data_IF_835744676701
#
_entry.id   IF_835744676701
#
_cell.length_a   1.000
_cell.length_b   1.000
_cell.length_c   1.000
_cell.angle_alpha   90.00
_cell.angle_beta   90.00
_cell.angle_gamma   90.00
#
_symmetry.space_group_name_H-M   'P 1'
#
loop_
_entity.id
_entity.type
_entity.pdbx_description
1 polymer ?
#
# COMPACT_ATOMS: atom_id res chain seq x y z
N UNK A 1 -2.55 -0.73 1.69
CA UNK A 1 -0.73 -0.55 2.06
C UNK A 1 -0.21 -0.35 3.41
N UNK A 2 -0.79 1.08 3.93
CA UNK A 2 -0.62 1.50 5.01
C UNK A 2 -1.16 0.48 5.98
N UNK A 3 -2.38 -0.11 6.11
CA UNK A 3 -2.86 -1.06 7.02
C UNK A 3 -2.40 -2.30 7.08
N UNK A 4 -1.14 -2.49 6.32
CA UNK A 4 -0.44 -4.08 5.91
C UNK A 4 0.81 -3.77 6.19
N UNK A 5 1.59 -2.73 5.92
CA UNK A 5 2.39 -2.19 6.68
C UNK A 5 2.60 -2.29 8.13
N UNK A 6 1.46 -1.51 8.53
CA UNK A 6 1.17 -2.09 9.96
C UNK A 6 0.53 -2.96 10.22
N UNK A 7 1.11 -3.88 9.93
CA UNK A 7 1.05 -5.66 10.18
C UNK A 7 2.69 -5.94 9.98
N UNK A 8 3.88 -5.44 9.61
CA UNK A 8 4.95 -6.37 9.42
C UNK A 8 5.73 -6.50 8.30
N UNK A 9 6.49 -6.19 7.92
CA UNK A 9 7.32 -5.91 6.01
C UNK A 9 7.76 -7.42 5.79
N UNK A 10 7.74 -8.73 6.95
CA UNK A 10 8.42 -9.58 6.43
C UNK A 10 7.90 -11.01 6.02
N UNK A 11 6.87 -10.67 6.30
CA UNK A 11 5.58 -12.24 5.82
C UNK A 11 4.51 -11.87 5.18
N UNK A 12 4.13 -10.51 4.47
CA UNK A 12 3.77 -9.99 4.12
C UNK A 12 3.19 -10.64 2.46
N UNK A 13 4.64 -11.13 1.35
CA UNK A 13 4.16 -11.76 0.63
C UNK A 13 3.40 -13.03 0.88
N UNK A 14 3.73 -13.93 2.00
CA UNK A 14 3.09 -15.12 2.23
C UNK A 14 1.55 -15.29 2.44
N UNK A 15 1.54 -13.56 3.22
CA UNK A 15 -0.05 -13.48 3.36
C UNK A 15 -0.64 -13.14 2.74
N UNK A 16 -0.28 -12.73 1.82
CA UNK A 16 -0.75 -12.06 0.34
C UNK A 16 -0.93 -12.95 -0.23
N UNK A 17 0.12 -13.97 -0.66
CA UNK A 17 -0.63 -15.48 -1.46
C UNK A 17 -1.85 -16.07 -0.47
N UNK A 18 -1.54 -16.02 0.46
CA UNK A 18 -3.03 -17.01 1.31
C UNK A 18 -4.37 -15.83 1.00
N UNK A 19 -4.12 -15.02 0.91
CA UNK A 19 -5.22 -13.93 0.38
C UNK A 19 -5.59 -14.00 -1.10
N UNK A 20 -4.39 -14.15 -2.08
CA UNK A 20 -4.39 -14.60 -3.38
C UNK A 20 -3.27 -15.22 -4.27
N UNK A 21 -3.90 -16.41 -3.85
CA UNK A 21 -3.02 -17.61 -4.58
C UNK A 21 -2.20 -17.44 -5.81
N UNK A 22 -1.37 -17.71 -5.83
CA UNK A 22 -0.54 -17.91 -7.14
C UNK A 22 -1.14 -18.31 -8.44
N UNK A 23 -1.82 -18.87 -8.39
CA UNK A 23 -2.75 -19.75 -9.61
C UNK A 23 -3.84 -18.21 -9.92
N UNK A 24 -4.61 -17.67 -8.74
CA UNK A 24 -5.11 -16.23 -9.28
C UNK A 24 -4.20 -15.10 -9.55
N UNK A 25 -2.68 -15.49 -8.93
CA UNK A 25 -2.58 -13.53 -9.13
C UNK A 25 -2.16 -13.34 -10.79
N UNK A 26 -2.25 -13.93 -11.89
CA UNK A 26 -1.84 -13.22 -13.02
C UNK A 26 -3.36 -12.92 -13.33
N UNK A 27 -4.68 -13.32 -12.85
CA UNK A 27 -5.81 -12.81 -13.53
C UNK A 27 -6.16 -11.68 -12.48
N UNK A 28 -5.62 -11.88 -11.51
CA UNK A 28 -5.85 -10.41 -10.27
C UNK A 28 -4.92 -9.24 -10.78
N UNK A 29 -4.20 -9.37 -11.55
CA UNK A 29 -3.30 -8.46 -12.51
C UNK A 29 -3.57 -7.58 -13.76
N UNK A 30 -4.21 -9.02 -14.20
CA UNK A 30 -5.49 -8.12 -15.02
C UNK A 30 -6.34 -7.77 -15.19
N UNK A 31 -6.76 -7.85 -13.92
CA UNK A 31 -7.94 -7.22 -12.85
C UNK A 31 -7.40 -5.96 -12.40
N UNK A 32 -6.25 -5.89 -12.35
CA UNK A 32 -5.60 -4.60 -11.66
C UNK A 32 -4.90 -3.23 -13.55
N UNK A 33 -5.24 -4.04 -14.44
CA UNK A 33 -5.51 -3.24 -15.43
C UNK A 33 -6.29 -2.42 -15.72
N UNK A 34 -7.04 -2.76 -14.98
CA UNK A 34 -8.57 -2.00 -15.02
C UNK A 34 -8.88 -0.22 -15.05
N UNK A 35 -9.80 0.48 -15.62
CA UNK A 35 -9.98 1.64 -15.42
C UNK A 35 -10.73 1.56 -13.79
N UNK A 36 -9.67 2.53 -12.78
CA UNK A 36 -9.80 2.42 -11.57
C UNK A 36 -9.61 1.39 -10.38
N UNK A 37 -8.58 0.36 -11.11
CA UNK A 37 -7.75 -0.34 -10.53
C UNK A 37 -8.16 -1.34 -9.84
N UNK A 38 -9.21 -2.61 -9.97
CA UNK A 38 -9.56 -3.45 -9.39
C UNK A 38 -8.62 -4.01 -8.84
N UNK A 39 -8.08 -3.80 -8.17
CA UNK A 39 -6.45 -4.40 -7.04
C UNK A 39 -6.96 -5.43 -6.22
N UNK A 40 -5.96 -6.00 -5.49
CA UNK A 40 -6.69 -6.96 -4.30
C UNK A 40 -6.58 -5.51 -2.79
N UNK A 41 -7.61 -6.16 -2.28
CA UNK A 41 -8.02 -5.28 -0.95
C UNK A 41 -6.84 -5.27 -0.27
N UNK A 42 -5.37 -5.61 -0.16
CA UNK A 42 -4.13 -5.29 0.11
C UNK A 42 -3.73 -4.00 -0.36
N UNK A 43 -4.17 -3.87 -1.35
CA UNK A 43 -3.43 -2.37 -1.88
C UNK A 43 -4.70 -1.42 -1.78
N UNK A 44 -5.11 -1.38 -0.63
CA UNK A 44 -6.16 -0.53 0.03
C UNK A 44 -6.71 0.94 -0.64
N UNK A 45 -5.42 1.31 -1.02
CA UNK A 45 -5.36 3.20 -1.48
C UNK A 45 -5.67 2.79 -3.31
N UNK A 46 -5.64 1.99 -3.93
CA UNK A 46 -6.15 2.16 -5.33
C UNK A 46 -7.61 1.08 -5.40
N UNK A 47 -7.96 0.20 -4.20
CA UNK A 47 -8.69 -0.65 -4.58
C UNK A 47 -10.24 0.01 -5.10
N UNK A 48 -10.60 0.80 -5.20
CA UNK A 48 -11.56 0.92 -5.99
C UNK A 48 -12.48 -0.06 -6.10
N UNK A 49 -14.31 -0.38 -5.90
CA UNK A 49 -14.98 -1.35 -5.95
C UNK A 49 -15.25 -0.93 -7.25
N UNK A 50 -14.96 -1.91 -8.81
CA UNK A 50 -15.08 -1.31 -10.09
C UNK A 50 -17.22 -1.42 -10.09
N UNK A 51 -17.67 -2.05 -9.39
CA UNK A 51 -19.19 -1.85 -9.76
C UNK A 51 -19.06 -2.73 -10.57
N UNK A 52 -20.54 -2.56 -11.60
CA UNK A 52 -20.94 -3.05 -12.97
C UNK A 52 -20.20 -2.33 -13.78
N UNK A 53 -19.94 -1.07 -13.49
CA UNK A 53 -19.41 -0.30 -14.76
C UNK A 53 -17.92 -0.99 -15.32
N UNK A 54 -17.20 -1.18 -13.82
CA UNK A 54 -15.70 -1.33 -13.82
C UNK A 54 -15.50 -3.05 -14.61
N UNK A 55 -16.62 -3.56 -13.67
CA UNK A 55 -16.64 -5.04 -14.48
C UNK A 55 -17.30 -4.90 -16.60
N UNK A 56 -17.79 -4.14 -16.57
CA UNK A 56 -18.23 -4.31 -17.95
C UNK A 56 -16.73 -3.43 -19.18
N UNK A 57 -16.30 -3.09 -18.07
CA UNK A 57 -15.18 -1.94 -18.77
C UNK A 57 -13.82 -3.22 -18.53
N UNK A 58 -13.28 -4.24 -17.64
CA UNK A 58 -12.35 -5.10 -17.63
C UNK A 58 -13.03 -6.02 -18.50
N UNK A 59 -14.34 -6.99 -19.37
CA UNK A 59 -14.29 -7.69 -20.26
C UNK A 59 -13.97 -7.09 -21.42
N UNK A 60 -14.29 -5.41 -21.93
CA UNK A 60 -14.13 -4.79 -22.85
C UNK A 60 -12.43 -4.68 -23.25
N UNK A 61 -11.61 -4.30 -21.82
CA UNK A 61 -10.20 -4.44 -21.97
C UNK A 61 -10.10 -6.02 -22.36
N UNK A 62 -10.26 -7.02 -21.83
CA UNK A 62 -10.20 -8.40 -22.24
C UNK A 62 -10.08 -8.56 -23.59
N UNK A 63 -11.20 -8.33 -23.92
CA UNK A 63 -11.73 -8.62 -25.49
C UNK A 63 -10.97 -8.14 -26.53
N UNK A 64 -10.29 -6.56 -26.19
CA UNK A 64 -9.79 -5.58 -27.11
C UNK A 64 -8.06 -6.14 -26.96
N UNK A 65 -7.80 -6.85 -25.50
CA UNK A 65 -6.21 -7.48 -25.27
C UNK A 65 -6.31 -8.58 -25.93
N UNK A 66 -7.35 -9.65 -26.15
CA UNK A 66 -6.97 -10.80 -26.86
C UNK A 66 -7.36 -10.68 -28.45
N UNK A 67 -7.74 -9.81 -28.90
CA UNK A 67 -7.90 -9.42 -30.23
C UNK A 67 -6.69 -8.53 -30.42
N UNK A 68 -5.94 -7.90 -29.62
CA UNK A 68 -4.72 -7.06 -29.59
C UNK A 68 -3.28 -8.39 -30.29
N UNK A 69 -3.22 -8.81 -29.00
CA UNK A 69 -2.50 -10.23 -28.69
C UNK A 69 -2.50 -11.02 -29.64
N UNK A 70 -3.52 -11.50 -30.80
CA UNK A 70 -3.99 -12.06 -32.32
C UNK A 70 -3.07 -11.72 -33.29
N UNK A 71 -2.90 -10.20 -33.18
CA UNK A 71 -3.00 -9.20 -34.38
C UNK A 71 -1.07 -9.22 -34.00
N UNK A 72 -0.75 -9.07 -32.75
CA UNK A 72 0.51 -8.85 -32.36
C UNK A 72 1.26 -10.03 -32.50
N UNK A 73 0.80 -11.24 -32.67
CA UNK A 73 1.90 -12.68 -32.62
C UNK A 73 1.78 -12.49 -34.32
N UNK A 74 0.93 -12.05 -35.34
CA UNK A 74 1.14 -11.93 -36.58
C UNK A 74 2.65 -11.18 -37.12
N UNK A 75 2.97 -10.11 -36.44
CA UNK A 75 3.92 -9.07 -36.57
C UNK A 75 4.80 -8.91 -35.88
N UNK A 76 6.02 -8.82 -36.07
CA UNK A 76 7.84 -8.91 -35.61
C UNK A 76 7.74 -8.19 -34.68
N UNK A 77 7.35 -7.03 -34.64
CA UNK A 77 7.23 -5.86 -33.61
C UNK A 77 6.07 -6.17 -32.72
N UNK A 78 4.94 -6.97 -32.79
CA UNK A 78 3.64 -7.21 -31.93
C UNK A 78 4.65 -7.90 -30.60
N UNK A 79 5.29 -9.56 -31.65
CA UNK A 79 5.41 -9.98 -30.57
C UNK A 79 6.54 -9.69 -29.69
N UNK A 80 7.67 -8.71 -29.97
CA UNK A 80 8.52 -8.42 -29.31
C UNK A 80 7.65 -8.00 -28.02
N UNK A 81 6.78 -6.77 -28.12
CA UNK A 81 5.67 -6.60 -26.81
C UNK A 81 5.30 -7.08 -26.12
N UNK A 82 4.29 -8.21 -27.08
CA UNK A 82 3.87 -9.72 -26.07
C UNK A 82 4.98 -10.55 -24.90
N UNK A 83 6.35 -10.68 -25.85
CA UNK A 83 7.30 -11.19 -24.85
C UNK A 83 7.41 -10.38 -23.85
N UNK A 84 7.90 -9.03 -24.10
CA UNK A 84 8.50 -8.23 -22.96
C UNK A 84 6.82 -7.88 -22.00
N UNK A 85 5.79 -7.77 -22.48
CA UNK A 85 4.56 -8.42 -21.63
C UNK A 85 4.60 -9.81 -20.43
N UNK A 86 4.60 -10.69 -21.10
CA UNK A 86 5.12 -11.78 -20.64
C UNK A 86 5.99 -12.12 -19.79
N UNK A 87 7.48 -11.20 -20.08
CA UNK A 87 8.23 -11.18 -19.40
C UNK A 87 8.32 -10.82 -18.03
N UNK A 88 8.04 -9.79 -18.14
CA UNK A 88 7.13 -8.46 -17.16
C UNK A 88 6.19 -9.28 -15.96
N UNK A 89 5.50 -9.88 -16.59
CA UNK A 89 4.43 -10.78 -15.20
C UNK A 89 4.81 -12.18 -15.01
N UNK A 90 5.10 -12.86 -15.93
CA UNK A 90 5.36 -14.64 -16.19
C UNK A 90 6.37 -14.69 -15.46
N UNK A 91 7.93 -14.34 -15.74
CA UNK A 91 9.22 -14.11 -15.13
C UNK A 91 8.74 -14.43 -13.12
N UNK A 92 8.37 -13.16 -13.09
CA UNK A 92 8.15 -13.02 -11.48
C UNK A 92 7.02 -13.92 -10.59
N UNK A 93 6.18 -14.36 -11.23
CA UNK A 93 5.15 -15.24 -11.20
C UNK A 93 5.36 -16.49 -11.48
N UNK A 94 6.75 -16.91 -12.27
CA UNK A 94 6.93 -18.17 -12.32
C UNK A 94 8.23 -18.27 -11.10
N UNK A 95 9.17 -17.49 -10.48
CA UNK A 95 9.92 -17.08 -10.05
C UNK A 95 9.02 -17.68 -8.34
N UNK A 96 8.61 -16.81 -8.38
CA UNK A 96 7.49 -16.64 -7.46
C UNK A 96 7.21 -18.27 -6.41
N UNK A 97 6.89 -19.31 -7.05
CA UNK A 97 6.60 -20.88 -7.01
C UNK A 97 7.88 -21.36 -5.91
N UNK A 98 9.24 -20.71 -6.26
CA UNK A 98 10.69 -21.09 -5.53
C UNK A 98 10.38 -20.14 -4.48
N UNK A 99 10.14 -18.89 -4.46
CA UNK A 99 10.43 -17.48 -3.29
C UNK A 99 9.42 -16.78 -3.77
N UNK A 100 8.41 -16.22 -2.93
CA UNK A 100 7.53 -15.33 -3.10
C UNK A 100 7.67 -13.97 -3.24
N UNK A 101 7.87 -13.87 -4.87
CA UNK A 101 8.25 -12.20 -4.96
C UNK A 101 7.22 -11.26 -6.00
N UNK A 102 6.32 -12.33 -6.26
CA UNK A 102 5.47 -11.93 -7.07
C UNK A 102 3.92 -11.16 -6.32
N UNK A 103 3.80 -10.03 -6.96
CA UNK A 103 2.65 -8.70 -6.03
C UNK A 103 1.78 -8.01 -7.43
N UNK A 104 0.59 -8.50 -6.97
CA UNK A 104 -0.07 -7.98 -8.14
C UNK A 104 0.04 -6.48 -7.41
N UNK A 105 -0.26 -5.70 -8.29
CA UNK A 105 -0.58 -4.07 -8.46
C UNK A 105 1.52 -3.23 -8.34
N UNK A 106 2.26 -4.84 -8.29
CA UNK A 106 3.64 -4.21 -8.28
C UNK A 106 4.42 -4.13 -9.70
N UNK A 107 4.32 -5.21 -9.91
CA UNK A 107 4.94 -5.44 -11.49
C UNK A 107 3.91 -5.55 -12.44
N UNK A 108 2.50 -5.17 -12.21
CA UNK A 108 1.85 -4.61 -12.90
C UNK A 108 1.37 -3.50 -13.43
N UNK A 109 2.45 -2.23 -12.33
CA UNK A 109 2.36 -1.06 -12.80
C UNK A 109 3.77 -0.83 -14.40
N UNK A 110 5.08 -2.10 -13.98
CA UNK A 110 5.63 -2.03 -15.04
C UNK A 110 5.31 -2.81 -16.61
N UNK A 111 4.24 -3.84 -16.49
CA UNK A 111 3.64 -4.12 -17.82
C UNK A 111 2.50 -3.74 -18.12
N UNK A 112 2.56 -2.42 -17.27
CA UNK A 112 0.83 -1.53 -17.56
C UNK A 112 0.81 -0.85 -19.17
N UNK A 113 1.80 -0.47 -19.59
CA UNK A 113 2.33 0.13 -21.09
C UNK A 113 2.47 -0.97 -22.02
N UNK A 114 2.86 -2.16 -21.43
CA UNK A 114 2.59 -2.97 -22.80
C UNK A 114 1.54 -3.64 -22.87
N UNK A 115 0.25 -3.69 -22.05
CA UNK A 115 -0.65 -3.81 -21.94
C UNK A 115 -1.44 -3.08 -22.88
N UNK A 116 -1.37 -1.68 -22.80
CA UNK A 116 -2.29 -1.23 -23.46
C UNK A 116 -1.37 -0.65 -24.60
N UNK A 117 -0.18 -0.95 -25.09
CA UNK A 117 -0.20 -0.94 -26.85
C UNK A 117 -0.24 -2.34 -27.73
N UNK A 118 -0.85 -2.64 -26.47
CA UNK A 118 -1.52 -4.30 -27.24
C UNK A 118 -3.33 -3.91 -27.21
N UNK A 119 -3.87 -3.21 -25.99
CA UNK A 119 -5.12 -3.23 -26.32
C UNK A 119 -5.72 -1.95 -27.41
N UNK A 120 -4.62 -0.86 -27.20
CA UNK A 120 -4.38 -0.22 -28.36
C UNK A 120 -4.43 -0.50 -30.40
N UNK A 121 -3.53 -1.92 -30.04
CA UNK A 121 -3.25 -2.26 -31.53
C UNK A 121 -4.83 -3.17 -31.75
N UNK A 122 -5.44 -3.88 -30.99
CA UNK A 122 -7.16 -4.68 -30.78
C UNK A 122 -7.63 -3.70 -31.10
N UNK A 123 -7.55 -3.14 -30.80
CA UNK A 123 -8.75 -1.51 -31.03
C UNK A 123 -8.44 -0.55 -32.54
N UNK A 124 -7.46 -0.34 -32.80
CA UNK A 124 -6.60 0.23 -33.99
C UNK A 124 -7.09 -0.55 -35.50
N UNK A 125 -6.49 -2.34 -35.02
CA UNK A 125 -7.10 -2.92 -36.26
C UNK A 125 -7.67 -3.75 -36.42
N UNK A 126 -9.21 -2.66 -36.08
CA UNK A 126 -10.57 -3.88 -36.31
C UNK A 126 -11.23 -3.33 -37.65
N UNK A 127 -11.81 -3.90 -38.56
CA UNK A 127 -12.57 -3.52 -39.24
C UNK A 127 -13.88 -3.07 -38.27
N UNK A 128 -13.87 -1.92 -38.26
CA UNK A 128 -15.25 -1.52 -37.45
C UNK A 128 -16.22 -1.02 -38.60
N UNK A 129 -16.69 -1.78 -39.40
CA UNK A 129 -17.76 -1.30 -40.11
C UNK A 129 -19.34 -1.22 -39.59
N UNK A 130 -20.57 -0.51 -39.89
CA UNK A 130 -21.55 -0.19 -39.11
C UNK A 130 -21.84 -0.44 -38.02
N UNK A 131 -22.15 -1.68 -37.32
CA UNK A 131 -22.73 -1.61 -35.95
C UNK A 131 -21.46 -1.90 -35.18
N UNK A 132 -20.07 -2.21 -35.54
CA UNK A 132 -19.10 -1.93 -35.02
C UNK A 132 -18.45 -1.07 -34.99
N UNK A 133 -18.61 0.06 -35.45
CA UNK A 133 -18.06 1.40 -35.42
C UNK A 133 -19.08 2.05 -33.84
N UNK A 134 -20.26 1.81 -33.74
CA UNK A 134 -20.78 2.35 -32.58
C UNK A 134 -20.21 1.52 -31.21
N UNK A 135 -20.01 0.84 -31.37
CA UNK A 135 -19.47 -0.20 -30.75
C UNK A 135 -17.96 0.07 -29.49
N UNK A 136 -17.10 0.69 -31.13
CA UNK A 136 -16.03 1.05 -31.32
C UNK A 136 -15.63 2.44 -29.90
N UNK A 137 -16.62 3.42 -30.24
CA UNK A 137 -16.83 3.93 -29.75
C UNK A 137 -17.44 4.10 -28.36
N UNK A 138 -18.48 3.26 -27.92
CA UNK A 138 -18.99 2.81 -26.70
C UNK A 138 -18.09 2.19 -25.87
N UNK A 139 -17.42 1.55 -26.27
CA UNK A 139 -16.38 0.90 -25.80
C UNK A 139 -15.11 2.13 -25.06
N UNK A 140 -14.79 2.83 -25.78
CA UNK A 140 -13.98 4.03 -25.82
C UNK A 140 -15.12 5.10 -24.67
N UNK A 141 -15.76 5.31 -25.02
CA UNK A 141 -16.71 5.80 -23.85
C UNK A 141 -16.62 5.24 -22.34
N UNK A 142 -16.92 3.75 -22.32
CA UNK A 142 -16.82 3.32 -21.18
C UNK A 142 -15.66 3.30 -20.95
N UNK A 143 -14.79 2.93 -21.34
CA UNK A 143 -13.27 2.82 -20.75
C UNK A 143 -12.98 4.36 -20.25
N UNK A 144 -13.32 5.53 -20.92
CA UNK A 144 -13.02 6.82 -20.25
C UNK A 144 -13.56 7.09 -18.87
N UNK A 145 -14.84 7.18 -18.93
CA UNK A 145 -15.84 7.54 -18.05
C UNK A 145 -15.22 6.31 -16.91
N UNK A 146 -15.09 5.09 -16.61
CA UNK A 146 -14.42 4.70 -16.15
C UNK A 146 -13.38 4.89 -15.38
N UNK A 147 -12.43 5.09 -16.73
CA UNK A 147 -10.72 5.71 -15.93
C UNK A 147 -11.45 6.66 -15.33
N UNK A 148 -11.90 7.77 -15.47
CA UNK A 148 -12.18 8.95 -14.63
C UNK A 148 -13.48 9.36 -13.30
N UNK A 149 -13.99 8.18 -13.06
CA UNK A 149 -14.72 7.84 -11.74
C UNK A 149 -13.69 7.37 -11.13
N UNK A 150 -12.92 6.30 -11.80
CA UNK A 150 -11.40 5.63 -11.35
C UNK A 150 -10.64 6.75 -10.25
N UNK A 151 -10.15 7.80 -10.72
CA UNK A 151 -9.18 8.66 -11.04
C UNK A 151 -10.30 9.88 -9.51
N UNK A 152 -11.18 9.96 -10.14
CA UNK A 152 -11.87 10.73 -9.38
C UNK A 152 -12.02 10.30 -7.43
N UNK A 153 -12.47 8.85 -7.35
CA UNK A 153 -12.39 8.16 -6.19
C UNK A 153 -11.23 8.33 -5.66
N UNK A 154 -10.20 8.01 -6.76
CA UNK A 154 -9.03 7.82 -6.02
C UNK A 154 -8.36 9.18 -5.41
N UNK A 155 -8.70 10.33 -5.85
CA UNK A 155 -8.77 11.93 -5.09
C UNK A 155 -9.77 12.54 -3.80
N UNK A 156 -10.55 11.65 -3.87
CA UNK A 156 -11.53 11.95 -2.71
C UNK A 156 -11.41 10.73 -1.46
N UNK A 157 -10.20 9.77 -1.59
CA UNK A 157 -9.73 9.05 -0.59
C UNK A 157 -8.80 10.08 -0.44
N UNK A 158 -8.96 10.14 1.10
CA UNK A 158 -8.01 11.16 2.28
C UNK A 158 -6.64 10.19 2.75
N UNK A 159 -6.01 9.52 2.07
CA UNK A 159 -5.09 8.34 2.69
C UNK A 159 -4.37 8.60 3.53
N UNK A 160 -3.84 9.82 3.95
CA UNK A 160 -3.96 10.99 4.87
C UNK A 160 -4.38 11.14 6.23
N UNK A 161 -6.00 11.69 5.75
CA UNK A 161 -6.71 11.67 7.20
C UNK A 161 -6.45 11.78 8.66
N UNK A 162 -5.88 10.55 8.69
CA UNK A 162 -5.43 9.82 9.80
C UNK A 162 -4.38 10.91 10.44
N UNK A 163 -3.43 10.93 9.88
CA UNK A 163 -1.83 11.32 9.56
C UNK A 163 -1.48 12.74 9.98
N UNK A 164 -2.63 13.64 9.28
CA UNK A 164 -3.08 14.98 9.35
C UNK A 164 -3.31 15.13 10.82
N UNK A 165 -4.66 14.43 11.35
CA UNK A 165 -5.41 14.85 12.46
C UNK A 165 -4.38 14.65 13.31
N UNK A 166 -3.42 13.65 13.56
CA UNK A 166 -2.47 12.90 14.63
C UNK A 166 -1.57 14.01 14.62
N UNK A 167 -0.85 14.31 13.22
CA UNK A 167 0.37 15.79 13.23
C UNK A 167 -0.13 16.78 13.28
N UNK A 168 -1.20 17.24 13.15
CA UNK A 168 -1.92 18.59 14.02
C UNK A 168 -1.77 18.77 15.19
N UNK A 169 -2.88 17.45 16.13
CA UNK A 169 -2.57 17.13 17.29
C UNK A 169 -1.24 17.57 18.19
N UNK A 170 -0.04 16.70 17.22
CA UNK A 170 1.30 16.47 18.04
C UNK A 170 1.69 18.44 18.14
N UNK A 171 1.51 18.95 17.07
CA UNK A 171 1.63 20.24 16.43
C UNK A 171 1.35 21.34 17.83
N UNK A 172 0.13 21.04 18.65
CA UNK A 172 -0.72 21.75 19.49
C UNK A 172 -0.21 21.23 20.56
N UNK A 173 0.38 19.99 20.95
CA UNK A 173 0.48 19.48 22.38
C UNK A 173 2.56 19.33 22.79
N UNK A 174 2.92 19.48 21.58
CA UNK A 174 4.93 19.42 22.07
C UNK A 174 5.16 20.18 22.16
N UNK A 175 6.40 20.56 23.14
CA UNK A 175 7.25 21.23 23.28
C UNK A 175 8.54 20.77 22.44
N UNK A 176 9.40 21.44 22.29
CA UNK A 176 10.88 21.10 22.35
C UNK A 176 11.62 19.83 22.55
N UNK A 177 11.27 19.78 24.13
CA UNK A 177 11.40 18.54 24.74
C UNK A 177 10.69 16.92 24.37
N UNK A 178 9.38 17.28 23.42
CA UNK A 178 9.11 16.17 23.16
C UNK A 178 9.75 15.20 22.29
N UNK A 179 9.27 13.74 22.77
CA UNK A 179 9.57 12.79 21.92
C UNK A 179 8.52 12.06 21.56
N UNK A 180 8.17 11.70 19.60
CA UNK A 180 7.22 11.39 19.28
C UNK A 180 7.53 9.99 19.05
N UNK A 181 7.41 8.73 20.19
CA UNK A 181 7.25 7.17 19.53
C UNK A 181 6.66 6.68 18.65
N UNK A 182 6.87 6.77 17.66
CA UNK A 182 6.31 5.65 16.66
C UNK A 182 6.23 3.61 16.37
N UNK A 183 5.23 3.22 16.76
CA UNK A 183 5.34 2.10 17.02
C UNK A 183 4.88 1.70 15.00
N UNK A 184 5.71 0.56 14.53
CA UNK A 184 5.00 0.11 13.43
C UNK A 184 5.35 1.12 12.38
N UNK A 185 4.43 1.44 11.37
CA UNK A 185 4.58 2.51 10.19
C UNK A 185 4.33 3.94 10.11
N UNK A 186 3.08 4.22 11.22
CA UNK A 186 3.14 5.55 11.29
C UNK A 186 3.73 6.56 11.38
N UNK A 187 4.94 6.10 11.85
CA UNK A 187 5.90 7.79 11.99
C UNK A 187 6.23 8.02 10.21
N UNK A 188 6.22 7.87 9.00
CA UNK A 188 6.57 8.03 8.07
C UNK A 188 5.88 9.28 7.59
N UNK A 189 4.56 9.36 7.61
CA UNK A 189 3.29 10.30 7.47
C UNK A 189 3.38 11.37 7.97
N UNK A 190 3.56 11.17 9.47
CA UNK A 190 3.39 12.42 10.45
C UNK A 190 4.43 12.92 10.59
N UNK A 191 5.69 12.16 10.24
CA UNK A 191 6.93 12.72 10.53
C UNK A 191 7.46 13.83 9.35
N UNK A 192 6.67 12.93 8.13
CA UNK A 192 6.86 14.61 7.14
C UNK A 192 5.85 15.45 7.33
N UNK A 193 4.43 15.28 7.90
CA UNK A 193 4.06 15.86 8.51
C UNK A 193 4.14 17.62 9.37
N UNK A 194 5.00 17.44 9.89
CA UNK A 194 6.11 18.01 11.27
C UNK A 194 7.59 18.16 10.92
N UNK A 195 7.99 18.42 9.45
CA UNK A 195 8.98 18.44 8.93
C UNK A 195 9.53 19.72 9.15
N UNK A 196 8.90 20.33 9.31
CA UNK A 196 9.26 22.02 9.78
C UNK A 196 8.78 21.90 11.58
N UNK A 197 9.05 21.29 12.37
CA UNK A 197 8.93 21.22 13.81
C UNK A 197 10.57 20.68 14.27
N UNK A 198 10.86 20.78 15.37
CA UNK A 198 12.08 20.42 16.04
C UNK A 198 11.63 19.45 16.75
N UNK A 199 11.01 18.13 16.44
CA UNK A 199 10.35 17.31 17.14
C UNK A 199 11.16 16.15 17.01
N UNK A 200 12.06 15.33 18.20
CA UNK A 200 12.19 14.09 17.74
C UNK A 200 11.42 12.66 17.93
N UNK A 201 11.37 12.05 16.88
CA UNK A 201 11.24 11.13 16.33
C UNK A 201 11.86 9.68 16.86
N UNK A 202 11.26 8.51 17.22
CA UNK A 202 11.95 7.16 17.76
C UNK A 202 10.85 6.29 17.16
N UNK A 203 11.26 5.41 17.04
CA UNK A 203 10.39 3.92 16.55
C UNK A 203 10.45 2.77 17.11
N UNK A 204 9.62 2.10 17.30
CA UNK A 204 9.28 0.20 17.71
C UNK A 204 8.87 -0.57 17.15
N UNK A 205 9.74 -1.47 16.67
CA UNK A 205 10.84 -1.58 16.94
C UNK A 205 11.97 -0.80 16.59
N UNK A 206 12.85 -0.96 17.07
CA UNK A 206 13.91 -0.04 16.23
C UNK A 206 14.23 -0.22 14.64
N UNK A 207 14.32 -1.48 14.27
CA UNK A 207 14.42 -2.01 13.11
C UNK A 207 13.20 -1.13 11.79
N UNK A 208 12.09 -0.33 12.65
CA UNK A 208 10.96 0.11 12.03
C UNK A 208 11.83 1.96 10.96
N UNK A 209 13.03 2.45 12.12
CA UNK A 209 13.37 3.43 11.95
C UNK A 209 14.79 3.31 11.13
N UNK A 210 15.28 2.11 11.62
CA UNK A 210 16.30 2.32 10.42
C UNK A 210 16.02 2.18 8.69
N UNK A 211 14.77 1.35 8.81
CA UNK A 211 14.70 0.53 7.56
C UNK A 211 12.66 1.39 7.31
N UNK A 212 12.94 2.57 6.99
CA UNK A 212 11.04 2.88 6.90
C UNK A 212 10.80 2.29 5.80
N UNK A 213 9.22 2.12 6.69
CA UNK A 213 8.45 1.11 5.52
C UNK A 213 8.70 -0.58 5.76
N UNK A 214 9.92 -0.95 6.56
CA UNK A 214 10.15 -2.31 6.63
C UNK A 214 10.53 -2.48 8.18
N UNK A 215 9.56 -3.78 8.61
CA UNK A 215 10.37 -4.49 9.56
C UNK A 215 11.11 -5.35 9.51
N UNK A 216 11.86 -5.87 10.10
CA UNK A 216 12.55 -7.43 10.22
C UNK A 216 11.75 -8.42 10.74
N UNK A 217 10.97 -8.99 9.95
CA UNK A 217 10.23 -10.30 10.68
C UNK A 217 11.11 -11.30 11.33
N UNK A 218 12.24 -11.20 11.66
CA UNK A 218 12.82 -11.73 12.96
C UNK A 218 12.95 -11.27 14.26
N UNK A 219 12.51 -9.78 13.93
CA UNK A 219 12.49 -9.02 15.27
C UNK A 219 10.77 -9.52 15.65
N UNK A 220 10.46 -9.05 15.02
CA UNK A 220 8.66 -9.89 15.18
C UNK A 220 8.55 -10.94 16.37
N UNK A 221 9.49 -11.79 15.97
CA UNK A 221 9.26 -13.19 15.77
C UNK A 221 10.13 -13.67 17.33
N UNK A 222 10.81 -12.54 17.98
CA UNK A 222 11.87 -12.47 19.10
C UNK A 222 11.84 -11.73 20.15
N UNK A 223 10.68 -12.60 21.24
CA UNK A 223 10.11 -11.66 21.97
C UNK A 223 11.65 -10.80 22.92
N UNK A 224 12.73 -11.42 22.72
CA UNK A 224 13.68 -10.71 23.78
C UNK A 224 14.61 -9.64 23.06
N UNK A 225 14.56 -9.43 22.05
CA UNK A 225 14.61 -8.57 20.76
C UNK A 225 14.08 -7.77 21.38
N UNK A 226 12.43 -7.86 21.20
CA UNK A 226 11.57 -6.75 21.59
C UNK A 226 11.30 -6.24 22.81
N UNK A 227 11.74 -6.83 23.52
CA UNK A 227 12.20 -6.84 24.93
C UNK A 227 13.25 -5.75 25.12
N UNK A 228 14.34 -6.15 24.64
CA UNK A 228 15.77 -5.46 24.61
C UNK A 228 15.23 -3.97 24.05
N UNK A 229 14.72 -4.28 22.91
CA UNK A 229 14.51 -3.01 21.80
C UNK A 229 13.59 -1.85 22.70
N UNK A 230 12.34 -2.43 23.25
CA UNK A 230 11.47 -1.54 24.52
C UNK A 230 12.68 -0.91 25.63
N UNK A 231 13.21 -1.70 26.32
CA UNK A 231 14.04 -1.51 27.46
C UNK A 231 15.38 -0.07 27.12
N UNK A 232 15.73 -0.11 25.78
CA UNK A 232 16.35 0.78 25.28
C UNK A 232 15.78 2.00 24.89
N UNK A 233 14.80 2.10 24.35
CA UNK A 233 13.71 2.73 23.80
C UNK A 233 13.33 4.07 25.55
N UNK A 234 12.59 2.52 26.57
CA UNK A 234 12.19 3.37 27.59
C UNK A 234 13.42 3.93 27.99
N UNK A 235 14.68 3.99 27.77
CA UNK A 235 15.84 4.51 28.54
C UNK A 235 15.76 6.07 27.53
N UNK A 236 15.41 5.86 26.25
CA UNK A 236 15.86 7.07 25.87
C UNK A 236 14.77 8.18 26.11
N UNK A 237 13.69 7.53 26.63
CA UNK A 237 12.14 8.76 26.85
C UNK A 237 12.25 9.19 28.57
N UNK A 238 13.36 8.26 29.08
CA UNK A 238 13.11 9.05 30.45
C UNK A 238 13.59 10.56 30.72
N UNK A 239 12.58 10.58 31.32
CA UNK A 239 12.76 12.66 31.81
C UNK A 239 11.95 13.24 30.37
N UNK A 240 11.48 12.58 29.30
CA UNK A 240 10.95 13.48 28.49
C UNK A 240 8.98 13.77 28.45
N UNK A 241 8.60 14.09 28.22
CA UNK A 241 7.07 14.10 27.34
C UNK A 241 7.10 13.89 26.01
N UNK A 242 6.05 12.58 26.37
CA UNK A 242 5.89 11.64 24.86
C UNK A 242 4.65 11.70 24.43
N UNK A 243 4.75 11.20 23.14
CA UNK A 243 3.73 11.39 22.32
C UNK A 243 4.06 9.92 21.49
N UNK A 244 2.86 8.97 21.89
CA UNK A 244 3.18 7.41 21.55
C UNK A 244 1.97 7.26 20.50
N UNK A 245 2.30 6.50 19.20
CA UNK A 245 1.63 6.94 17.69
C UNK A 245 1.62 5.36 17.59
N UNK A 246 0.37 4.65 17.84
CA UNK A 246 -0.13 3.31 18.00
C UNK A 246 -0.44 2.92 16.39
N UNK A 247 0.12 1.83 16.27
CA UNK A 247 -0.46 1.06 14.67
C UNK A 247 -1.00 -0.35 15.47
N UNK A 248 -2.33 -0.49 14.89
CA UNK A 248 -2.98 -1.02 15.70
C UNK A 248 -2.77 -2.80 15.35
N UNK A 249 -1.89 -2.74 13.91
CA UNK A 249 -1.70 -3.92 13.81
C UNK A 249 -0.35 -4.56 14.32
N UNK A 250 0.19 -3.83 15.19
CA UNK A 250 1.36 -4.26 15.81
C UNK A 250 1.12 -4.64 17.38
N UNK A 251 -0.03 -4.76 17.66
CA UNK A 251 -0.11 -4.83 19.61
C UNK A 251 0.43 -5.71 20.01
N UNK A 252 0.65 -6.90 19.68
CA UNK A 252 1.28 -8.26 20.04
C UNK A 252 3.11 -7.64 20.29
N UNK A 253 3.70 -6.91 19.24
CA UNK A 253 5.26 -6.82 18.88
C UNK A 253 5.16 -5.26 19.85
N UNK A 254 4.00 -4.55 20.58
CA UNK A 254 4.24 -3.06 20.97
C UNK A 254 4.14 -3.92 22.36
N UNK A 255 3.70 -4.90 23.04
CA UNK A 255 3.38 -5.14 24.23
C UNK A 255 4.62 -4.96 25.08
N UNK A 256 6.03 -5.31 25.00
CA UNK A 256 6.55 -4.77 25.75
C UNK A 256 7.29 -3.85 26.17
N UNK A 257 6.87 -2.57 25.26
CA UNK A 257 6.90 -1.31 25.25
C UNK A 257 5.77 -0.46 25.99
N UNK A 258 4.59 -1.16 25.99
CA UNK A 258 3.75 -0.46 26.21
C UNK A 258 3.87 -0.52 28.43
N UNK A 259 3.93 -1.91 28.38
CA UNK A 259 4.38 -2.15 29.76
C UNK A 259 5.64 -1.23 30.44
N UNK A 260 6.67 -1.44 29.82
CA UNK A 260 7.78 -0.50 30.08
C UNK A 260 7.41 1.40 30.14
N UNK A 261 6.31 1.64 29.16
CA UNK A 261 5.32 3.18 29.54
C UNK A 261 4.99 2.89 30.61
N UNK A 262 3.66 1.51 30.62
CA UNK A 262 3.11 2.22 31.88
C UNK A 262 3.94 1.93 33.08
N UNK A 263 5.12 1.59 33.33
CA UNK A 263 5.51 1.03 34.61
C UNK A 263 6.55 2.34 35.11
N UNK A 264 6.58 3.00 34.21
CA UNK A 264 7.95 4.42 34.03
C UNK A 264 6.90 5.50 33.66
N UNK A 265 5.75 5.55 33.42
CA UNK A 265 5.31 7.02 32.65
C UNK A 265 3.98 7.15 33.30
N UNK A 266 3.66 8.33 33.79
CA UNK A 266 2.05 9.04 33.86
C UNK A 266 1.12 9.00 32.88
N UNK A 267 0.70 9.04 32.39
CA UNK A 267 -0.27 9.42 31.21
C UNK A 267 -1.08 10.81 31.47
N UNK A 268 -0.91 11.83 30.44
CA UNK A 268 -1.09 13.13 30.71
C UNK A 268 -2.36 12.91 29.68
N UNK A 269 -3.63 13.34 30.67
CA UNK A 269 -5.21 13.53 30.12
C UNK A 269 -5.35 14.98 29.84
N UNK A 270 -4.70 16.22 30.50
CA UNK A 270 -5.22 17.35 30.27
C UNK A 270 -4.53 18.11 29.33
N UNK A 271 -5.84 18.58 28.38
CA UNK A 271 -5.74 18.95 27.27
C UNK A 271 -6.61 18.49 26.43
N UNK A 272 -6.68 18.49 24.87
CA UNK A 272 -7.56 18.40 24.08
C UNK A 272 -7.51 16.89 24.19
N UNK A 273 -8.63 15.59 23.81
CA UNK A 273 -8.69 14.49 23.84
C UNK A 273 -7.85 14.11 22.83
N UNK A 274 -6.77 13.32 22.82
CA UNK A 274 -5.92 12.46 21.78
C UNK A 274 -6.76 11.87 20.59
N UNK A 275 -6.49 12.27 19.42
CA UNK A 275 -6.99 11.58 18.23
C UNK A 275 -6.71 9.85 18.30
N UNK A 276 -7.33 9.16 17.73
CA UNK A 276 -7.45 7.74 17.39
C UNK A 276 -6.09 7.07 17.30
N UNK A 277 -5.22 6.41 18.38
CA UNK A 277 -4.10 6.07 17.91
C UNK A 277 -2.87 6.42 18.42
N UNK A 278 -3.58 7.88 19.46
CA UNK A 278 -1.94 8.91 20.00
C UNK A 278 -2.44 8.23 21.13
N UNK A 279 -1.73 8.70 22.39
CA UNK A 279 -1.31 9.13 23.59
C UNK A 279 -0.42 9.74 23.77
N UNK A 280 -0.73 10.63 25.19
CA UNK A 280 0.23 11.36 25.69
C UNK A 280 0.93 10.83 27.26
N UNK A 281 2.47 10.82 27.74
CA UNK A 281 2.95 10.24 28.52
C UNK A 281 4.03 11.49 29.06
N UNK A 282 3.84 11.37 30.25
CA UNK A 282 5.04 11.99 31.06
C UNK A 282 6.04 10.70 31.08
N UNK A 283 7.39 10.44 31.27
CA UNK A 283 7.76 9.34 31.55
C UNK A 283 9.22 9.90 32.92
N UNK A 284 9.19 9.90 34.19
CA UNK A 284 10.18 9.87 34.94
C UNK A 284 11.78 9.36 34.70
#
# INVERSE_FOLDING_TARGET
MWAQIARGGGGWVGRLWRETPPSLALVKSLEAFTPGGAVPGYVRITAVPSGWLGDMAFVVLLLLFLRGGRHALRHPRGRVVLLLLSGMLLIPWLVSFVKPVYLVGRYDLAALSAFFLIVGYGFARGRWSGWGRRLKWMALLLLGVGGLVGLWRLHTLSPLSEARVQAAFIRKVATPETIVVATGFRRNPVEYLLRDTRISFRSHPRSTGKHRGWVDPRDLNDPERLRSDAEILAHEISGHDVVLLHAAGFTRANLPLYRQIEARCSEITIGPPPPRGVSRWRCR
#
